data_IF_166171338315
#
_entry.id   IF_166171338315
#
_cell.length_a   1.000
_cell.length_b   1.000
_cell.length_c   1.000
_cell.angle_alpha   90.00
_cell.angle_beta   90.00
_cell.angle_gamma   90.00
#
_symmetry.space_group_name_H-M   'P 1'
#
loop_
_entity.id
_entity.type
_entity.pdbx_description
1 polymer ?
#
# COMPACT_ATOMS: atom_id res chain seq x y z
N UNK A 1 -14.63 21.62 37.62
CA UNK A 1 -12.54 21.27 37.24
C UNK A 1 -12.19 20.03 37.04
N UNK A 2 -12.15 19.15 38.09
CA UNK A 2 -11.78 17.60 37.80
C UNK A 2 -12.51 16.95 37.44
N UNK A 3 -13.43 17.13 37.17
CA UNK A 3 -14.59 16.31 36.83
C UNK A 3 -14.96 16.47 34.64
N UNK A 4 -14.76 17.42 35.05
CA UNK A 4 -14.45 17.94 32.79
C UNK A 4 -13.50 17.70 32.64
N UNK A 5 -12.44 17.08 33.36
CA UNK A 5 -11.07 16.37 32.74
C UNK A 5 -11.33 15.35 32.92
N UNK A 6 -11.66 14.98 33.79
CA UNK A 6 -12.53 13.63 33.70
C UNK A 6 -13.06 13.03 32.51
N UNK A 7 -14.25 13.71 32.12
CA UNK A 7 -14.84 13.63 31.08
C UNK A 7 -14.06 13.75 29.76
N UNK A 8 -13.05 14.79 29.68
CA UNK A 8 -12.68 14.79 28.47
C UNK A 8 -11.28 13.86 28.23
N UNK A 9 -10.88 13.15 29.31
CA UNK A 9 -10.25 12.07 29.48
C UNK A 9 -10.78 10.40 28.98
N UNK A 10 -12.25 10.70 29.27
CA UNK A 10 -13.06 9.58 28.63
C UNK A 10 -13.83 9.43 27.68
N UNK A 11 -13.81 10.73 26.69
CA UNK A 11 -13.98 11.25 25.55
C UNK A 11 -12.88 10.84 24.60
N UNK A 12 -11.82 11.30 24.69
CA UNK A 12 -10.63 11.34 23.74
C UNK A 12 -10.06 10.01 23.75
N UNK A 13 -9.77 9.32 22.48
CA UNK A 13 -8.73 8.60 22.70
C UNK A 13 -7.02 9.05 22.83
N UNK A 14 -6.74 8.39 23.58
CA UNK A 14 -5.30 8.67 23.14
C UNK A 14 -4.55 8.07 21.78
N UNK A 15 -3.81 9.16 21.53
CA UNK A 15 -2.96 8.38 20.28
C UNK A 15 -2.37 7.24 20.19
N UNK A 16 -1.85 6.32 20.79
CA UNK A 16 -1.76 5.18 21.23
C UNK A 16 -2.92 4.73 21.21
N UNK A 17 -3.95 4.72 21.81
CA UNK A 17 -5.41 4.02 21.48
C UNK A 17 -5.78 4.26 20.35
N UNK A 18 -6.12 5.07 19.36
CA UNK A 18 -6.40 5.36 18.36
C UNK A 18 -5.50 4.67 17.23
N UNK A 19 -3.96 4.05 17.46
CA UNK A 19 -2.99 3.61 16.63
C UNK A 19 -3.48 1.90 17.22
N UNK A 20 -3.33 1.92 18.26
CA UNK A 20 -4.24 0.31 18.47
C UNK A 20 -4.85 -0.23 17.75
N UNK A 21 -6.69 0.89 18.06
CA UNK A 21 -7.72 0.54 17.12
C UNK A 21 -7.34 0.76 15.46
N UNK A 22 -6.79 1.52 15.28
CA UNK A 22 -6.76 1.73 13.39
C UNK A 22 -5.89 0.61 12.68
N UNK A 23 -4.91 -0.48 13.59
CA UNK A 23 -4.01 -1.21 13.52
C UNK A 23 -5.07 -2.55 13.56
N UNK A 24 -6.49 -2.48 13.87
CA UNK A 24 -7.58 -3.89 13.77
C UNK A 24 -8.64 -3.27 13.25
N UNK A 25 -8.77 -2.00 12.49
CA UNK A 25 -9.74 -2.20 11.14
C UNK A 25 -9.23 -2.88 10.33
N UNK A 26 -10.58 -3.94 10.08
CA UNK A 26 -10.58 -4.30 9.15
C UNK A 26 -11.04 -4.15 7.54
N UNK A 27 -9.72 -3.72 6.86
CA UNK A 27 -9.69 -3.53 5.49
C UNK A 27 -9.38 -4.78 4.61
N UNK A 28 -9.63 -6.04 4.63
CA UNK A 28 -9.62 -7.40 3.83
C UNK A 28 -10.56 -6.93 2.83
N UNK A 29 -11.51 -6.11 2.21
CA UNK A 29 -12.46 -5.93 1.56
C UNK A 29 -11.68 -5.71 0.79
N UNK A 30 -11.93 -5.97 -0.79
CA UNK A 30 -11.30 -5.76 -1.74
C UNK A 30 -12.47 -4.77 -2.74
N UNK A 31 -12.00 -4.64 -4.00
CA UNK A 31 -12.77 -3.74 -4.50
C UNK A 31 -13.98 -4.20 -5.10
N UNK A 32 -14.93 -5.04 -4.34
CA UNK A 32 -16.46 -5.58 -4.98
C UNK A 32 -17.40 -4.66 -4.85
N UNK A 33 -18.27 -4.65 -5.55
CA UNK A 33 -19.13 -3.76 -5.70
C UNK A 33 -20.49 -3.11 -4.56
N UNK A 34 -19.74 -1.90 -4.37
CA UNK A 34 -20.12 -0.90 -3.14
C UNK A 34 -18.86 -1.15 -2.09
N UNK A 35 -17.65 -1.25 -2.21
CA UNK A 35 -16.90 -1.57 -1.46
C UNK A 35 -16.14 0.08 -1.46
N UNK A 36 -16.00 0.58 -0.57
CA UNK A 36 -15.06 1.47 -0.13
C UNK A 36 -13.43 1.64 -0.05
N UNK A 37 -12.98 0.31 -0.15
CA UNK A 37 -11.71 0.03 -0.12
C UNK A 37 -11.41 -0.71 -1.24
N UNK A 38 -9.82 -0.49 -2.02
CA UNK A 38 -9.16 -1.16 -2.93
C UNK A 38 -7.67 -0.96 -2.53
N UNK A 39 -7.01 -2.28 -3.14
CA UNK A 39 -5.68 -2.09 -3.13
C UNK A 39 -4.40 -1.54 -3.89
N UNK A 40 -3.90 -0.95 -2.73
CA UNK A 40 -2.56 -0.31 -3.44
C UNK A 40 -1.25 -1.06 -3.06
N UNK A 41 -0.46 -1.57 -4.23
CA UNK A 41 0.81 -2.49 -3.66
C UNK A 41 2.21 -1.24 -4.02
N UNK A 42 2.40 -1.17 -2.99
CA UNK A 42 3.84 -0.77 -3.21
C UNK A 42 5.15 -1.43 -3.03
N UNK A 43 6.51 -1.36 -3.86
CA UNK A 43 7.59 -2.06 -3.87
C UNK A 43 8.55 -1.57 -2.77
N UNK A 44 8.94 -2.22 -1.65
CA UNK A 44 10.19 -1.56 -0.89
C UNK A 44 11.51 -1.35 -1.34
N UNK A 45 11.69 -2.18 -2.27
CA UNK A 45 13.38 -2.74 -2.84
C UNK A 45 13.06 -2.82 -4.40
N UNK A 46 11.99 -2.03 -4.92
CA UNK A 46 12.14 -2.35 -6.37
C UNK A 46 13.55 -2.03 -7.49
N UNK A 47 13.39 -1.98 -8.54
CA UNK A 47 14.71 -1.50 -9.48
C UNK A 47 15.41 -0.62 -9.00
N UNK A 48 15.71 0.59 -9.29
CA UNK A 48 17.02 1.89 -8.79
C UNK A 48 17.77 2.07 -9.61
N UNK A 49 18.77 1.13 -10.22
CA UNK A 49 19.88 1.68 -10.78
C UNK A 49 19.73 2.72 -12.18
N UNK A 50 20.79 3.52 -12.16
CA UNK A 50 20.11 4.49 -13.36
C UNK A 50 19.02 5.47 -12.66
N UNK A 51 18.50 5.46 -11.83
CA UNK A 51 17.22 6.29 -11.38
C UNK A 51 16.12 6.09 -12.73
N UNK A 52 15.94 7.84 -12.79
CA UNK A 52 14.43 7.68 -13.90
C UNK A 52 15.01 7.64 -15.17
N UNK A 53 16.22 7.22 -15.66
CA UNK A 53 16.27 6.82 -16.60
C UNK A 53 16.28 5.23 -16.85
N UNK A 54 15.99 4.55 -15.99
CA UNK A 54 15.70 3.10 -15.66
C UNK A 54 13.96 2.63 -15.87
N UNK A 55 13.62 2.49 -17.17
CA UNK A 55 12.57 2.12 -17.45
C UNK A 55 11.91 0.81 -16.39
N UNK A 56 12.61 0.00 -15.98
CA UNK A 56 12.25 -0.52 -14.30
C UNK A 56 12.08 0.03 -13.17
N UNK A 57 12.33 0.96 -12.61
CA UNK A 57 12.26 1.89 -11.99
C UNK A 57 10.99 1.92 -11.17
N UNK A 58 11.03 1.36 -9.95
CA UNK A 58 10.09 1.36 -8.95
C UNK A 58 10.61 1.18 -6.97
N UNK A 59 9.53 1.65 -6.61
CA UNK A 59 9.66 1.05 -5.41
C UNK A 59 10.15 2.18 -4.16
N UNK A 60 10.05 1.96 -2.86
CA UNK A 60 10.31 3.43 -2.04
C UNK A 60 11.26 3.39 -1.93
N UNK A 61 12.64 2.59 -2.34
CA UNK A 61 14.14 2.62 -2.12
C UNK A 61 14.79 3.22 -3.44
N UNK A 62 13.97 3.08 -4.57
CA UNK A 62 14.16 3.84 -5.53
C UNK A 62 13.68 5.69 -5.27
N UNK A 63 12.44 5.58 -4.56
CA UNK A 63 12.26 7.22 -4.33
C UNK A 63 12.98 7.74 -3.48
N UNK A 64 13.36 7.02 -2.26
CA UNK A 64 14.67 7.53 -1.64
C UNK A 64 16.05 7.90 -2.24
N UNK A 65 16.11 6.94 -3.19
CA UNK A 65 17.37 7.00 -4.11
C UNK A 65 17.52 8.60 -4.74
N UNK A 66 16.50 8.79 -5.36
CA UNK A 66 16.55 9.96 -6.55
C UNK A 66 15.54 10.58 -6.61
N UNK A 67 14.96 11.04 -5.23
CA UNK A 67 13.94 11.68 -5.08
C UNK A 67 12.46 12.12 -5.46
N UNK A 68 11.88 10.88 -6.87
CA UNK A 68 10.63 11.01 -7.49
C UNK A 68 10.22 10.43 -7.02
N UNK A 69 8.86 9.88 -7.27
CA UNK A 69 7.26 9.77 -7.33
C UNK A 69 7.58 7.99 -7.31
N UNK A 70 6.50 7.18 -6.63
CA UNK A 70 6.91 5.92 -6.77
C UNK A 70 6.19 5.85 -7.92
N UNK A 71 6.40 4.40 -8.48
CA UNK A 71 5.63 3.69 -9.21
C UNK A 71 5.05 2.82 -9.19
N UNK A 72 3.88 3.30 -7.82
CA UNK A 72 2.79 1.89 -7.13
C UNK A 72 1.91 1.41 -8.02
N UNK A 73 1.29 -0.12 -8.38
CA UNK A 73 0.31 -0.48 -9.00
C UNK A 73 -0.80 -0.59 -7.83
N UNK A 74 -1.93 -0.44 -8.49
CA UNK A 74 -3.61 -0.13 -7.85
C UNK A 74 -4.31 -1.30 -8.35
N UNK A 75 -4.77 -2.30 -7.68
CA UNK A 75 -5.81 -3.69 -7.95
C UNK A 75 -6.57 -3.07 -9.38
N UNK A 76 -7.78 -2.07 -8.78
CA UNK A 76 -9.18 -1.52 -9.75
C UNK A 76 -8.00 -0.17 -10.39
N UNK A 77 -8.51 0.33 -11.50
CA UNK A 77 -8.46 1.06 -12.22
C UNK A 77 -9.58 2.45 -12.18
N UNK A 78 -9.66 3.53 -11.43
CA UNK A 78 -10.28 4.54 -10.54
C UNK A 78 -11.11 5.04 -12.02
N UNK A 79 -10.69 4.71 -13.83
CA UNK A 79 -11.18 5.14 -14.70
C UNK A 79 -12.09 4.48 -15.27
N UNK A 80 -11.85 3.29 -15.53
CA UNK A 80 -12.96 1.71 -16.46
C UNK A 80 -13.85 1.29 -15.49
N UNK A 81 -13.74 1.27 -13.64
CA UNK A 81 -14.65 1.16 -13.19
C UNK A 81 -15.39 2.25 -12.27
N UNK A 82 -16.66 2.00 -12.38
CA UNK A 82 -17.48 3.12 -11.85
C UNK A 82 -17.41 3.36 -10.77
N UNK A 83 -17.24 2.53 -10.02
CA UNK A 83 -16.43 2.25 -8.57
C UNK A 83 -14.96 2.69 -8.43
N UNK A 84 -15.24 3.96 -7.72
CA UNK A 84 -13.95 4.41 -7.07
C UNK A 84 -13.64 4.22 -5.34
N UNK A 85 -12.53 3.79 -5.00
CA UNK A 85 -12.85 3.57 -3.87
C UNK A 85 -11.74 4.59 -2.91
N UNK A 86 -12.23 5.27 -2.14
CA UNK A 86 -11.60 6.32 -1.59
C UNK A 86 -10.42 5.91 -0.17
N UNK A 87 -10.68 4.85 0.11
CA UNK A 87 -9.48 4.21 1.08
C UNK A 87 -9.17 3.13 0.05
N UNK A 88 -7.15 3.34 0.67
CA UNK A 88 -6.33 2.11 -0.08
C UNK A 88 -5.90 1.41 1.35
N UNK A 89 -6.27 -0.16 0.57
CA UNK A 89 -4.95 -1.09 1.37
C UNK A 89 -4.23 -1.03 1.01
N UNK A 90 -2.78 -0.89 1.70
CA UNK A 90 -1.98 -0.65 1.74
C UNK A 90 -0.89 -2.00 1.56
N UNK A 91 -0.11 -3.03 0.61
CA UNK A 91 0.06 -4.10 0.57
C UNK A 91 1.72 -3.95 -0.13
N UNK A 92 2.60 -3.77 1.09
CA UNK A 92 4.21 -3.44 0.85
C UNK A 92 4.58 -4.82 0.09
N UNK A 93 5.04 -4.80 -1.11
CA UNK A 93 5.65 -6.71 -1.55
C UNK A 93 7.08 -5.99 -1.22
N UNK A 94 8.28 -6.68 -1.32
CA UNK A 94 9.46 -7.06 -1.24
C UNK A 94 10.09 -8.19 -2.27
N UNK A 95 10.90 -7.78 -3.08
CA UNK A 95 11.54 -8.70 -4.10
C UNK A 95 12.49 -9.59 -3.10
N UNK A 96 12.43 -10.82 -3.34
CA UNK A 96 13.40 -11.81 -2.77
C UNK A 96 14.46 -11.49 -2.78
N UNK A 97 15.77 -12.04 -2.09
CA UNK A 97 16.84 -11.76 -2.50
C UNK A 97 17.36 -12.93 -3.60
N UNK A 98 16.83 -14.19 -3.71
CA UNK A 98 17.09 -15.43 -5.01
C UNK A 98 15.99 -14.31 -5.87
N UNK A 99 15.33 -13.84 -5.63
CA UNK A 99 14.72 -13.32 -7.57
C UNK A 99 15.47 -12.25 -7.46
N UNK A 100 15.70 -11.53 -7.03
CA UNK A 100 17.11 -10.00 -7.26
C UNK A 100 18.21 -11.20 -7.97
N UNK A 101 18.96 -11.88 -7.54
CA UNK A 101 20.50 -12.31 -7.70
C UNK A 101 19.78 -13.75 -9.06
N UNK A 102 18.34 -13.80 -9.49
CA UNK A 102 18.36 -14.35 -10.80
C UNK A 102 17.78 -13.52 -11.96
N UNK A 103 18.09 -12.17 -11.31
CA UNK A 103 17.68 -10.81 -12.25
C UNK A 103 16.44 -10.94 -12.12
N UNK A 104 14.90 -11.28 -11.89
CA UNK A 104 14.22 -11.11 -11.97
C UNK A 104 13.32 -9.81 -11.39
N UNK A 105 14.08 -8.82 -10.54
CA UNK A 105 13.70 -7.41 -10.35
C UNK A 105 13.47 -6.83 -11.08
N UNK A 106 12.20 -5.92 -11.37
CA UNK A 106 12.18 -4.93 -12.13
C UNK A 106 10.61 -4.69 -11.51
N UNK A 107 10.10 -3.72 -12.78
CA UNK A 107 8.99 -3.40 -12.10
C UNK A 107 7.56 -3.97 -12.73
N UNK A 108 6.87 -3.80 -12.02
CA UNK A 108 5.48 -4.82 -11.89
C UNK A 108 4.53 -3.50 -12.11
N UNK A 109 3.19 -4.16 -12.73
CA UNK A 109 2.35 -3.11 -13.27
C UNK A 109 0.96 -3.18 -13.11
N UNK A 110 0.70 -4.33 -12.18
CA UNK A 110 -0.87 -5.38 -12.16
C UNK A 110 -0.61 -6.28 -11.39
N UNK A 111 -1.88 -6.10 -10.86
CA UNK A 111 -2.23 -6.80 -9.40
C UNK A 111 -1.64 -8.52 -9.24
N UNK A 112 -2.70 -8.84 -10.61
CA UNK A 112 -2.38 -10.69 -10.29
C UNK A 112 -1.06 -10.66 -10.41
N UNK A 113 -0.02 -10.09 -11.37
CA UNK A 113 1.06 -10.12 -11.42
C UNK A 113 2.01 -10.51 -9.94
N UNK A 114 1.42 -9.41 -9.33
CA UNK A 114 2.59 -9.40 -7.70
C UNK A 114 1.91 -10.87 -7.24
N UNK A 115 0.47 -10.80 -7.55
CA UNK A 115 -0.07 -12.15 -6.56
C UNK A 115 0.52 -13.27 -6.99
N UNK A 116 0.53 -13.54 -8.32
CA UNK A 116 1.67 -14.79 -8.89
C UNK A 116 2.92 -14.95 -8.54
N UNK A 117 3.41 -13.79 -8.41
CA UNK A 117 5.03 -13.76 -7.96
C UNK A 117 5.41 -13.90 -6.25
N UNK A 118 3.94 -13.76 -5.40
CA UNK A 118 4.34 -13.85 -3.81
C UNK A 118 3.73 -15.45 -3.92
N UNK A 119 2.77 -15.99 -4.53
CA UNK A 119 2.70 -17.34 -4.86
C UNK A 119 3.80 -18.29 -5.57
N UNK A 120 4.73 -17.68 -6.46
CA UNK A 120 5.78 -18.31 -7.04
C UNK A 120 7.38 -18.01 -5.78
N UNK A 121 6.77 -17.49 -4.91
CA UNK A 121 8.15 -17.48 -4.08
C UNK A 121 9.11 -16.35 -4.65
N UNK A 122 8.83 -15.32 -5.12
CA UNK A 122 9.90 -14.25 -6.03
C UNK A 122 9.40 -12.95 -4.99
N UNK A 123 8.14 -12.68 -4.41
CA UNK A 123 7.58 -11.55 -3.99
C UNK A 123 7.44 -12.46 -2.58
N UNK A 124 7.50 -11.29 -1.32
CA UNK A 124 6.96 -11.58 -0.07
C UNK A 124 6.85 -10.04 0.54
N UNK A 125 6.28 -10.12 1.85
CA UNK A 125 6.19 -8.96 2.90
C UNK A 125 7.30 -8.31 2.96
N UNK A 126 7.42 -7.28 3.74
CA UNK A 126 8.53 -6.38 4.16
C UNK A 126 9.40 -7.79 5.06
N UNK A 127 10.86 -7.26 4.99
CA UNK A 127 11.56 -8.82 5.47
C UNK A 127 11.44 -10.06 5.45
N UNK A 128 10.71 -10.28 4.15
CA UNK A 128 10.28 -11.85 3.96
C UNK A 128 8.90 -12.26 5.12
N UNK A 129 8.69 -11.25 5.69
CA UNK A 129 7.19 -11.78 6.22
C UNK A 129 5.89 -12.43 4.99
N UNK A 130 5.21 -12.60 5.87
CA UNK A 130 3.65 -13.52 4.80
C UNK A 130 3.70 -12.11 4.39
N UNK A 131 2.82 -11.95 2.69
CA UNK A 131 2.83 -11.26 2.01
C UNK A 131 0.79 -10.64 2.72
N UNK A 132 0.75 -8.99 2.52
CA UNK A 132 -0.51 -8.98 2.64
C UNK A 132 -0.91 -7.17 3.55
N UNK A 133 -1.87 -7.21 4.56
CA UNK A 133 -2.24 -5.70 4.66
C UNK A 133 -0.82 -5.35 5.82
N UNK A 134 -0.66 -3.89 5.18
CA UNK A 134 0.61 -3.25 5.88
C UNK A 134 0.48 -2.38 6.93
N UNK A 135 -0.74 -2.44 7.52
CA UNK A 135 -1.00 -1.83 8.96
C UNK A 135 -1.13 -0.46 8.93
N UNK A 136 -1.32 0.18 8.11
CA UNK A 136 -1.51 1.76 7.60
C UNK A 136 -2.37 2.17 6.67
N UNK A 137 -3.60 2.82 6.89
CA UNK A 137 -4.64 3.33 5.66
C UNK A 137 -4.07 4.28 4.92
N UNK A 138 -4.11 4.40 3.76
CA UNK A 138 -4.12 5.50 2.53
C UNK A 138 -5.87 5.67 2.06
N UNK A 139 -6.11 7.07 2.87
CA UNK A 139 -7.59 8.06 2.42
C UNK A 139 -7.32 9.03 1.10
N UNK A 140 -7.26 8.78 -0.06
CA UNK A 140 -7.51 9.80 -0.74
C UNK A 140 -8.48 10.16 -1.02
N UNK A 141 -9.37 10.87 -0.38
CA UNK A 141 -10.99 11.66 -0.21
C UNK A 141 -10.97 12.11 -2.05
N UNK A 142 -11.96 11.57 -2.75
CA UNK A 142 -12.18 12.14 -4.16
C UNK A 142 -12.36 13.70 -3.79
N UNK A 143 -11.58 14.66 -4.27
CA UNK A 143 -11.21 15.95 -4.81
C UNK A 143 -12.50 16.58 -5.37
N UNK A 144 -12.83 16.06 -6.49
CA UNK A 144 -14.07 16.23 -7.81
C UNK A 144 -14.87 15.15 -8.30
N UNK A 145 -15.68 14.79 -8.06
CA UNK A 145 -16.37 13.92 -9.36
C UNK A 145 -16.76 15.00 -10.20
N UNK A 146 -16.83 15.07 -11.40
CA UNK A 146 -17.26 16.11 -12.55
C UNK A 146 -17.83 15.02 -13.59
N UNK A 147 -19.27 15.54 -13.46
CA UNK A 147 -20.08 15.14 -14.19
C UNK A 147 -19.87 15.07 -15.92
#
# INVERSE_FOLDING_TARGET
MREAQRMLSETFLSVKEIRAKLGNIDRSHDDSFASPVERIFIGTNGAEEGGCNNPQRQGLSADLADGFRPNNVLGGIPTIALDYSPNWDAQLFEWTPSAIQQGFRGQVREEFQILNFVRDGLLTGPGGAAFGISGFSINCPIAQRLD
#
